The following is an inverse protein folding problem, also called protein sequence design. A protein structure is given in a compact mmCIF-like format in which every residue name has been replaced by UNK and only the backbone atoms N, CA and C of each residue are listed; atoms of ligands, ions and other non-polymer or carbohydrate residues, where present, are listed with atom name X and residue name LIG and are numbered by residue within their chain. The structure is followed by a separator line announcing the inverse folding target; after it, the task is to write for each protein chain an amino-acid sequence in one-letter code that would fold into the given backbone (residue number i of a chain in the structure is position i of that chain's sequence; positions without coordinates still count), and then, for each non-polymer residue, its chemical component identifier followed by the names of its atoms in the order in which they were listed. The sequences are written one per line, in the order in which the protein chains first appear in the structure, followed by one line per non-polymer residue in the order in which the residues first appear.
data_IF_356609812947
#
_entry.id   IF_356609812947
#
_cell.length_a   1.000
_cell.length_b   1.000
_cell.length_c   1.000
_cell.angle_alpha   90.00
_cell.angle_beta   90.00
_cell.angle_gamma   90.00
#
_symmetry.space_group_name_H-M   'P 1'
#
loop_
_entity.id
_entity.type
_entity.pdbx_description
1 polymer ?
#
# COMPACT_ATOMS: atom_id res chain seq x y z
N UNK A 1 -5.76 16.89 -13.84
CA UNK A 1 -4.92 18.12 -12.87
C UNK A 1 -3.83 17.15 -12.64
N UNK A 2 -2.79 18.17 -12.86
CA UNK A 2 -1.66 17.32 -12.66
C UNK A 2 -0.52 16.87 -11.48
N UNK A 3 -1.74 17.37 -10.41
CA UNK A 3 -1.03 17.41 -9.09
C UNK A 3 -1.85 16.02 -8.48
N UNK A 4 -2.86 15.33 -9.01
CA UNK A 4 -3.25 14.15 -8.61
C UNK A 4 -2.18 12.80 -9.03
N UNK A 5 -2.07 13.15 -10.56
CA UNK A 5 -1.36 12.55 -11.41
C UNK A 5 0.32 12.06 -10.42
N UNK A 6 1.07 13.19 -10.18
CA UNK A 6 2.09 13.16 -8.88
C UNK A 6 2.35 12.39 -8.04
N UNK A 7 1.07 12.27 -7.54
CA UNK A 7 0.59 11.70 -6.13
C UNK A 7 0.56 10.09 -6.34
N UNK A 8 -0.06 10.14 -7.27
CA UNK A 8 -0.13 8.53 -7.85
C UNK A 8 1.21 7.78 -8.35
N UNK A 9 1.97 8.74 -9.09
CA UNK A 9 3.58 8.76 -8.91
C UNK A 9 4.09 8.24 -7.69
N UNK A 10 3.96 8.69 -6.86
CA UNK A 10 4.05 8.26 -5.75
C UNK A 10 4.18 6.96 -5.46
N UNK A 11 2.88 6.30 -5.15
CA UNK A 11 2.47 4.95 -5.02
C UNK A 11 3.03 3.43 -6.05
N UNK A 12 3.37 4.51 -7.53
CA UNK A 12 4.11 3.67 -8.17
C UNK A 12 5.91 3.27 -7.44
N UNK A 13 6.65 4.87 -7.41
CA UNK A 13 7.65 4.86 -7.19
C UNK A 13 7.83 3.75 -5.39
N UNK A 14 6.98 3.63 -4.56
CA UNK A 14 7.99 3.37 -3.66
C UNK A 14 8.32 1.83 -3.56
N UNK A 15 7.74 0.73 -4.70
CA UNK A 15 8.35 -0.62 -4.22
C UNK A 15 10.20 -0.26 -5.37
N UNK A 16 10.12 0.61 -6.54
CA UNK A 16 11.01 0.36 -7.27
C UNK A 16 12.82 1.23 -6.44
N UNK A 17 11.86 2.12 -5.75
CA UNK A 17 12.87 2.97 -4.66
C UNK A 17 13.40 1.97 -3.84
N UNK A 18 12.62 1.03 -3.00
CA UNK A 18 12.68 1.17 -1.70
C UNK A 18 13.95 -0.49 -1.71
N UNK A 19 13.03 -1.41 -2.62
CA UNK A 19 14.13 -2.48 -3.08
C UNK A 19 15.09 -1.97 -4.03
N UNK A 20 15.22 -1.09 -4.98
CA UNK A 20 16.16 -1.05 -5.72
C UNK A 20 17.59 -0.37 -4.47
N UNK A 21 17.30 0.43 -3.36
CA UNK A 21 18.23 0.92 -2.39
C UNK A 21 18.38 -0.40 -1.75
N UNK A 22 17.60 -0.81 -1.28
CA UNK A 22 17.80 -2.51 -0.27
C UNK A 22 18.53 -3.07 -1.18
N UNK A 23 18.43 -3.07 -2.81
CA UNK A 23 19.66 -4.34 -3.37
C UNK A 23 20.76 -3.90 -3.72
N UNK A 24 21.07 -2.86 -3.58
CA UNK A 24 22.63 -2.08 -3.43
C UNK A 24 23.23 -2.06 -2.53
N UNK A 25 22.76 -2.11 -0.99
CA UNK A 25 23.05 -1.94 -0.17
C UNK A 25 23.30 -3.67 -0.01
N UNK A 26 22.28 -4.22 -0.24
CA UNK A 26 22.79 -5.63 -0.13
C UNK A 26 23.57 -6.33 -0.55
N UNK A 27 24.31 -6.07 -1.92
CA UNK A 27 25.04 -6.32 -2.85
C UNK A 27 26.83 -5.73 -2.87
N UNK A 28 27.04 -3.90 -1.43
CA UNK A 28 28.05 -3.85 -1.36
C UNK A 28 28.01 -3.74 0.42
N UNK A 29 27.54 -4.69 0.92
CA UNK A 29 27.53 -4.09 2.72
C UNK A 29 28.17 -5.44 2.94
N UNK A 30 29.17 -5.57 3.57
CA UNK A 30 30.05 -6.76 3.92
C UNK A 30 29.05 -7.43 5.24
N UNK A 31 28.97 -8.64 4.65
CA UNK A 31 28.66 -9.71 5.40
C UNK A 31 27.52 -9.84 5.78
N UNK A 32 27.08 -9.02 4.89
CA UNK A 32 24.98 -9.16 4.50
C UNK A 32 24.73 -10.08 3.68
N UNK A 33 23.78 -11.31 3.89
CA UNK A 33 23.68 -12.37 2.82
C UNK A 33 22.06 -12.38 3.05
N UNK A 34 21.36 -11.83 1.55
CA UNK A 34 19.86 -11.57 1.91
C UNK A 34 19.35 -12.67 1.78
N UNK A 35 19.83 -14.14 1.59
CA UNK A 35 18.86 -15.51 1.98
C UNK A 35 18.85 -15.24 3.62
N UNK A 36 19.87 -14.84 4.44
CA UNK A 36 20.00 -14.86 6.10
C UNK A 36 19.28 -13.85 6.88
N UNK A 37 19.87 -12.63 6.35
CA UNK A 37 19.56 -11.05 7.22
C UNK A 37 17.88 -11.22 6.26
N UNK A 38 17.12 -10.59 7.18
CA UNK A 38 16.17 -9.57 7.10
C UNK A 38 16.61 -8.08 6.63
N UNK A 39 15.61 -7.72 5.40
CA UNK A 39 15.96 -5.82 5.10
C UNK A 39 16.15 -4.70 5.68
N UNK A 40 15.72 -5.65 6.93
CA UNK A 40 15.96 -4.02 8.50
C UNK A 40 16.76 -4.37 8.61
N UNK A 41 17.74 -5.19 8.81
CA UNK A 41 18.98 -5.25 9.54
C UNK A 41 20.18 -4.80 8.55
N UNK A 42 19.83 -3.80 7.37
CA UNK A 42 20.58 -3.06 6.58
C UNK A 42 20.69 -1.56 7.38
N UNK A 43 19.51 -1.55 8.47
CA UNK A 43 19.51 0.19 9.12
C UNK A 43 20.99 -0.22 10.22
N UNK A 44 21.42 -1.61 10.56
CA UNK A 44 22.56 -1.24 11.83
C UNK A 44 23.97 -0.63 11.09
N UNK A 45 24.78 -0.45 11.99
CA UNK A 45 26.62 -0.21 11.25
C UNK A 45 26.36 1.05 10.67
N UNK A 46 27.82 1.25 9.91
CA UNK A 46 28.16 2.68 9.89
C UNK A 46 27.50 2.81 8.75
N UNK A 47 27.00 2.05 7.78
CA UNK A 47 26.34 2.95 6.53
C UNK A 47 24.46 2.39 6.53
N UNK A 48 24.40 2.43 8.08
CA UNK A 48 22.83 1.96 8.54
C UNK A 48 21.97 3.58 8.12
N UNK A 49 21.98 4.38 7.94
CA UNK A 49 20.86 5.59 8.06
C UNK A 49 20.72 5.39 6.73
N UNK A 50 21.21 4.61 5.42
CA UNK A 50 21.26 4.24 4.15
C UNK A 50 19.26 3.77 3.82
N UNK A 51 19.58 3.07 4.62
CA UNK A 51 18.85 1.92 5.08
C UNK A 51 17.45 2.76 6.21
N UNK A 52 17.41 3.24 7.28
CA UNK A 52 16.70 4.54 7.52
C UNK A 52 16.26 5.10 6.45
N UNK A 53 17.16 6.62 6.01
CA UNK A 53 16.60 7.30 5.26
C UNK A 53 15.60 6.55 3.95
N UNK A 54 15.35 5.37 4.01
CA UNK A 54 15.16 4.24 2.56
C UNK A 54 13.79 4.10 3.30
N UNK A 55 13.34 3.98 4.63
CA UNK A 55 12.22 3.47 5.25
C UNK A 55 11.71 4.80 5.09
N UNK A 56 12.24 5.70 5.57
CA UNK A 56 11.62 7.09 5.48
C UNK A 56 11.23 7.94 4.48
N UNK A 57 11.82 7.42 3.37
CA UNK A 57 11.51 7.71 1.90
C UNK A 57 10.07 6.97 1.58
N UNK A 58 10.01 6.15 1.88
CA UNK A 58 9.43 5.05 1.08
C UNK A 58 7.62 5.45 2.18
N UNK A 59 7.97 5.89 3.69
CA UNK A 59 7.00 6.29 4.22
C UNK A 59 6.46 7.62 3.26
N UNK A 60 7.14 8.34 3.25
CA UNK A 60 6.74 9.72 2.90
C UNK A 60 6.32 9.52 1.11
N UNK A 61 6.55 8.42 0.82
CA UNK A 61 5.81 8.00 -0.50
C UNK A 61 4.44 7.25 -0.37
N UNK A 62 4.14 6.65 0.78
CA UNK A 62 2.87 6.33 1.32
C UNK A 62 1.78 7.07 1.55
N UNK A 63 2.28 8.08 2.30
CA UNK A 63 1.76 9.51 2.58
C UNK A 63 1.19 10.22 1.11
N UNK A 64 2.34 10.55 0.42
CA UNK A 64 2.31 10.88 -0.97
C UNK A 64 1.05 10.08 -1.75
N UNK A 65 0.83 9.18 -1.59
CA UNK A 65 0.22 8.26 -2.45
C UNK A 65 -1.38 8.02 -1.95
N UNK A 66 -1.71 7.83 -0.55
CA UNK A 66 -2.41 8.30 0.44
C UNK A 66 -3.47 9.49 0.14
N UNK A 67 -2.40 10.64 0.02
CA UNK A 67 -3.20 12.09 -0.68
C UNK A 67 -3.76 12.14 -2.02
N UNK A 68 -2.97 11.01 -2.72
CA UNK A 68 -3.30 10.54 -4.50
C UNK A 68 -5.11 9.88 -4.39
N UNK A 69 -5.16 8.93 -3.37
CA UNK A 69 -6.26 8.07 -3.09
C UNK A 69 -7.65 9.17 -2.86
N UNK A 70 -7.36 9.86 -2.01
CA UNK A 70 -8.25 10.61 -1.22
C UNK A 70 -8.80 11.50 -2.12
N UNK A 71 -7.83 12.10 -3.26
CA UNK A 71 -8.21 13.05 -4.16
C UNK A 71 -9.10 12.15 -5.35
N UNK A 72 -8.94 10.82 -5.46
CA UNK A 72 -9.26 10.06 -6.91
C UNK A 72 -10.81 9.00 -6.56
N UNK A 73 -10.65 9.04 -5.25
CA UNK A 73 -11.68 7.80 -4.81
C UNK A 73 -12.99 9.36 -4.98
N UNK A 74 -14.21 8.82 -5.04
CA UNK A 74 -15.78 9.24 -4.86
C UNK A 74 -15.93 9.26 -3.64
N UNK A 75 -16.66 10.25 -3.23
CA UNK A 75 -17.73 10.55 -1.79
C UNK A 75 -18.23 9.06 -1.18
N UNK A 76 -17.42 8.14 -0.47
CA UNK A 76 -18.29 7.11 0.52
C UNK A 76 -17.29 6.59 1.17
N UNK A 77 -17.54 5.51 2.05
CA UNK A 77 -16.32 4.55 3.33
C UNK A 77 -15.13 4.69 2.58
N UNK A 78 -14.92 4.04 1.52
CA UNK A 78 -14.08 3.63 0.66
C UNK A 78 -12.74 4.99 0.28
N UNK A 79 -13.56 6.44 0.31
CA UNK A 79 -12.23 8.06 -0.27
C UNK A 79 -11.86 7.77 1.23
N UNK A 80 -12.58 8.02 2.28
CA UNK A 80 -12.15 8.20 3.68
C UNK A 80 -11.19 7.10 4.55
N UNK A 81 -11.57 5.52 4.24
CA UNK A 81 -11.05 5.08 5.04
C UNK A 81 -9.54 4.34 4.46
N UNK A 82 -9.38 3.88 3.37
CA UNK A 82 -8.15 3.61 2.28
C UNK A 82 -7.16 4.55 2.28
N UNK A 83 -7.46 5.77 2.45
CA UNK A 83 -6.69 6.73 2.30
C UNK A 83 -5.70 6.81 3.82
N UNK A 84 -6.43 6.57 4.61
CA UNK A 84 -5.92 6.86 6.38
C UNK A 84 -5.79 5.67 6.68
N UNK A 85 -5.66 4.20 5.87
CA UNK A 85 -4.97 2.96 6.25
C UNK A 85 -4.10 2.94 5.47
N UNK A 86 -3.92 3.93 3.94
CA UNK A 86 -2.52 3.95 3.32
C UNK A 86 -1.31 4.86 3.59
N UNK A 87 -1.69 5.59 4.57
CA UNK A 87 -0.92 6.68 5.56
C UNK A 87 -0.56 6.19 6.99
N UNK A 88 -1.36 5.39 7.80
CA UNK A 88 -0.72 5.06 8.19
C UNK A 88 0.10 3.86 8.31
N UNK A 89 -0.04 3.17 6.96
CA UNK A 89 0.95 2.01 6.30
C UNK A 89 2.40 3.00 6.11
N UNK A 90 2.21 4.39 5.82
CA UNK A 90 3.32 5.30 5.81
C UNK A 90 3.95 5.55 6.79
N UNK A 91 3.58 5.88 8.22
CA UNK A 91 3.71 5.77 9.62
C UNK A 91 4.61 4.96 10.14
N UNK A 92 3.73 3.57 9.69
CA UNK A 92 4.79 2.56 10.31
C UNK A 92 6.33 1.93 9.39
N UNK A 93 6.35 2.61 8.21
CA UNK A 93 7.51 2.59 7.64
C UNK A 93 8.55 3.68 8.11
N UNK A 94 7.58 5.09 8.88
CA UNK A 94 8.73 6.39 8.98
C UNK A 94 9.13 5.86 10.75
N UNK A 95 7.97 4.83 11.43
CA UNK A 95 8.46 4.76 12.91
C UNK A 95 9.74 3.03 12.48
N UNK A 96 9.70 2.61 12.03
CA UNK A 96 10.97 1.56 11.23
C UNK A 96 12.23 2.00 11.11
N UNK A 97 11.88 3.13 10.33
CA UNK A 97 12.39 3.92 9.77
C UNK A 97 13.83 4.34 11.04
N UNK A 98 12.69 5.35 11.95
CA UNK A 98 13.28 5.60 13.10
C UNK A 98 13.98 5.48 14.44
N UNK A 99 13.41 3.93 14.65
CA UNK A 99 13.94 2.90 15.64
C UNK A 99 14.60 2.08 14.82
N UNK A 100 15.68 1.90 14.66
CA UNK A 100 16.05 1.01 14.78
C UNK A 100 15.81 -0.44 15.17
N UNK A 101 16.03 -1.40 14.11
CA UNK A 101 15.91 -2.95 14.73
C UNK A 101 16.79 -3.39 15.39
N UNK A 102 16.71 -4.33 15.99
CA UNK A 102 17.80 -5.08 17.11
C UNK A 102 18.94 -6.13 16.31
N UNK A 103 20.12 -5.76 16.26
CA UNK A 103 21.02 -6.98 15.87
C UNK A 103 20.91 -8.66 15.76
N UNK A 104 21.19 -9.19 14.92
CA UNK A 104 20.40 -10.85 15.24
C UNK A 104 21.11 -11.25 13.97
N UNK A 105 20.69 -12.98 13.77
CA UNK A 105 21.51 -13.29 13.13
C UNK A 105 22.68 -13.64 12.68
N UNK A 106 23.53 -12.99 13.08
CA UNK A 106 24.90 -12.44 13.12
C UNK A 106 25.05 -11.39 12.67
N UNK A 107 24.15 -10.44 12.15
CA UNK A 107 24.43 -9.43 11.21
C UNK A 107 24.30 -7.91 12.01
N UNK A 108 25.26 -7.08 12.17
CA UNK A 108 26.82 -7.01 11.86
C UNK A 108 27.62 -7.46 12.23
N UNK A 109 28.79 -8.09 11.78
CA UNK A 109 29.43 -8.35 12.42
C UNK A 109 30.03 -8.75 13.87
N UNK A 110 29.60 -9.02 15.06
CA UNK A 110 29.92 -9.17 16.33
C UNK A 110 28.06 -9.12 17.27
N UNK A 111 27.18 -9.22 16.25
CA UNK A 111 25.99 -9.37 16.97
C UNK A 111 25.76 -10.55 17.00
N UNK A 112 24.76 -11.16 17.83
CA UNK A 112 24.22 -12.38 18.45
C UNK A 112 23.92 -13.14 16.88
N UNK A 113 24.40 -14.67 17.03
CA UNK A 113 23.89 -15.50 15.74
C UNK A 113 22.74 -15.98 15.47
N UNK A 114 22.11 -16.06 16.59
CA UNK A 114 20.45 -16.32 16.85
C UNK A 114 19.56 -15.11 17.30
N UNK A 115 18.89 -15.13 18.37
CA UNK A 115 17.56 -14.36 18.02
C UNK A 115 18.11 -13.30 18.57
N UNK A 116 17.31 -12.05 18.10
CA UNK A 116 18.23 -10.58 19.11
C UNK A 116 17.82 -10.52 20.32
N UNK A 117 19.07 -9.77 21.02
CA UNK A 117 18.18 -9.26 22.53
C UNK A 117 17.27 -7.97 22.41
N UNK A 118 16.03 -8.32 22.57
CA UNK A 118 14.91 -7.16 22.37
C UNK A 118 15.28 -5.61 23.50
N UNK A 119 16.09 -4.80 22.72
CA UNK A 119 15.67 -3.11 23.03
C UNK A 119 14.16 -2.43 22.86
N UNK A 120 13.86 -1.86 23.07
CA UNK A 120 12.84 -0.79 23.19
C UNK A 120 13.00 -0.43 22.02
N UNK A 121 13.87 0.20 21.36
CA UNK A 121 14.33 0.27 19.96
C UNK A 121 13.70 -0.61 19.03
N UNK A 122 14.24 -1.72 18.89
CA UNK A 122 14.06 -3.05 17.94
C UNK A 122 12.15 -3.01 18.01
N UNK A 123 11.66 -3.26 19.36
CA UNK A 123 10.13 -3.20 19.54
C UNK A 123 9.45 -2.54 18.89
N UNK A 124 10.01 -0.73 18.90
CA UNK A 124 9.59 0.31 18.47
C UNK A 124 9.59 -0.30 16.87
N UNK A 125 10.37 -0.60 16.05
CA UNK A 125 10.64 -0.94 15.07
C UNK A 125 9.49 -2.22 14.31
N UNK A 126 9.44 -2.73 15.22
CA UNK A 126 8.57 -4.37 14.71
C UNK A 126 7.21 -3.90 14.99
N UNK A 127 7.07 -2.95 16.01
CA UNK A 127 5.47 -2.46 15.75
C UNK A 127 5.41 -1.60 14.33
N UNK A 128 6.26 -0.35 14.42
CA UNK A 128 6.28 0.25 12.72
C UNK A 128 6.31 -1.16 11.54
N UNK A 129 6.41 -2.04 11.35
CA UNK A 129 6.32 -3.12 10.77
C UNK A 129 5.36 -3.79 11.13
N UNK A 130 4.04 -3.91 11.98
CA UNK A 130 3.05 -4.41 12.14
C UNK A 130 2.02 -3.29 11.60
N UNK A 131 1.96 -2.14 12.41
CA UNK A 131 1.63 -1.33 11.73
C UNK A 131 1.19 -1.37 10.23
N UNK A 132 2.85 -0.94 9.54
CA UNK A 132 2.80 -0.67 8.17
C UNK A 132 1.56 -2.28 7.41
N UNK A 133 2.36 -2.98 7.85
CA UNK A 133 1.61 -4.42 6.57
C UNK A 133 0.00 -4.75 7.69
N UNK A 134 -0.60 -4.28 8.58
CA UNK A 134 -1.85 -4.51 8.98
C UNK A 134 -2.70 -3.07 8.35
N UNK A 135 -2.13 -2.51 8.62
CA UNK A 135 -2.96 -0.62 8.23
C UNK A 135 -3.13 -1.28 6.19
N UNK A 136 -1.77 -1.84 5.64
CA UNK A 136 -2.00 -1.45 4.37
C UNK A 136 -2.95 -3.32 3.63
N UNK A 137 -3.19 -3.97 4.59
CA UNK A 137 -4.05 -4.93 4.70
C UNK A 137 -5.30 -4.22 4.84
N UNK A 138 -5.65 -4.07 5.75
CA UNK A 138 -6.93 -3.38 5.75
C UNK A 138 -7.11 -2.32 4.69
N UNK A 139 -6.72 -1.43 4.44
CA UNK A 139 -6.88 -0.33 3.73
C UNK A 139 -6.90 -1.50 1.80
N UNK A 140 -6.22 -2.71 1.98
CA UNK A 140 -6.70 -3.86 0.69
C UNK A 140 -8.17 -4.50 0.77
N UNK A 141 -8.84 -4.44 2.15
CA UNK A 141 -9.96 -4.95 2.34
C UNK A 141 -11.34 -3.66 2.02
N UNK A 142 -10.77 -2.83 2.64
CA UNK A 142 -11.64 -1.26 1.88
C UNK A 142 -11.92 -1.27 0.74
N UNK A 143 -10.62 -1.06 -0.47
CA UNK A 143 -10.45 -0.87 -1.56
C UNK A 143 -11.44 -1.95 -2.61
N UNK A 144 -11.47 -3.71 -2.00
CA UNK A 144 -12.09 -4.69 -2.15
C UNK A 144 -13.33 -4.17 -2.34
N UNK A 145 -14.30 -4.24 -1.01
CA UNK A 145 -15.37 -3.31 -1.25
C UNK A 145 -15.94 -2.14 -1.94
N UNK A 146 -14.73 -1.13 -1.93
CA UNK A 146 -15.20 0.31 -2.48
C UNK A 146 -15.22 -0.18 -4.57
N UNK A 147 -14.34 -1.22 -4.95
CA UNK A 147 -14.50 -1.97 -6.12
C UNK A 147 -15.47 -2.61 -6.80
N UNK A 148 -15.90 -3.45 -5.73
CA UNK A 148 -17.16 -4.64 -5.50
C UNK A 148 -18.25 -3.74 -5.94
N UNK A 149 -18.20 -2.44 -5.03
CA UNK A 149 -19.61 -1.53 -5.18
C UNK A 149 -19.14 -0.75 -6.82
N UNK A 150 -17.92 -0.78 -7.31
CA UNK A 150 -17.70 0.08 -8.60
C UNK A 150 -18.28 -0.69 -9.59
N UNK A 151 -18.83 -2.43 -9.20
CA UNK A 151 -18.48 -2.84 -10.61
C UNK A 151 -17.69 -3.42 -11.21
N UNK A 152 -16.32 -3.85 -10.42
CA UNK A 152 -15.11 -3.76 -10.86
C UNK A 152 -14.06 -4.97 -10.90
N UNK A 153 -14.91 -5.86 -12.06
CA UNK A 153 -14.44 -6.83 -11.85
C UNK A 153 -12.96 -7.47 -11.86
N UNK A 154 -12.72 -8.50 -10.90
CA UNK A 154 -11.39 -8.99 -10.63
C UNK A 154 -10.11 -8.13 -9.45
N UNK A 155 -11.03 -7.11 -9.38
CA UNK A 155 -10.02 -6.33 -8.40
C UNK A 155 -10.51 -6.71 -6.77
N UNK A 156 -11.74 -6.70 -6.86
CA UNK A 156 -12.19 -6.80 -5.15
C UNK A 156 -11.16 -8.46 -4.99
N UNK A 157 -11.24 -9.54 -5.74
CA UNK A 157 -10.55 -10.76 -5.53
C UNK A 157 -9.36 -10.10 -5.35
N UNK A 158 -8.27 -9.90 -6.16
CA UNK A 158 -6.94 -9.26 -6.07
C UNK A 158 -6.47 -8.35 -4.59
N UNK A 159 -7.66 -7.76 -4.04
CA UNK A 159 -7.33 -7.40 -3.13
C UNK A 159 -7.36 -7.89 -1.66
N UNK A 160 -8.36 -9.29 -1.84
CA UNK A 160 -8.26 -10.53 -0.92
C UNK A 160 -7.09 -11.58 -1.23
N UNK A 161 -6.67 -11.47 -2.26
CA UNK A 161 -6.08 -12.63 -2.80
C UNK A 161 -4.23 -12.45 -2.59
N UNK A 162 -3.98 -11.27 -2.71
CA UNK A 162 -2.84 -10.38 -2.62
C UNK A 162 -2.11 -10.51 -1.01
N UNK A 163 -3.28 -9.77 0.26
CA UNK A 163 -2.33 -10.10 1.17
C UNK A 163 -2.99 -11.40 1.80
N UNK A 164 -3.79 -12.09 1.35
CA UNK A 164 -3.79 -13.92 1.76
C UNK A 164 -2.18 -14.22 1.53
N UNK A 165 -1.71 -14.40 0.25
CA UNK A 165 -0.67 -14.93 -0.69
C UNK A 165 0.51 -14.34 0.05
N UNK A 166 0.43 -13.00 0.12
CA UNK A 166 1.52 -12.24 1.20
C UNK A 166 1.85 -13.18 2.92
N UNK A 167 0.54 -13.10 3.34
CA UNK A 167 0.67 -13.85 4.75
C UNK A 167 0.76 -15.78 4.61
N UNK A 168 0.14 -16.39 3.61
CA UNK A 168 0.46 -17.34 3.70
C UNK A 168 1.73 -17.75 3.00
N UNK A 169 2.85 -17.28 2.16
CA UNK A 169 4.06 -16.83 2.31
C UNK A 169 4.89 -16.85 3.41
N UNK A 170 4.67 -15.84 3.91
CA UNK A 170 5.29 -15.51 5.48
C UNK A 170 5.18 -16.67 6.31
N UNK A 171 3.83 -16.93 6.81
CA UNK A 171 2.95 -18.22 7.69
C UNK A 171 3.56 -19.57 6.89
N UNK A 172 4.29 -19.62 6.70
CA UNK A 172 5.19 -21.36 6.04
C UNK A 172 5.76 -21.95 6.76
N UNK A 173 5.61 -22.89 6.99
CA UNK A 173 6.65 -23.47 8.77
C UNK A 173 7.88 -24.06 8.15
N UNK A 174 8.50 -23.15 7.19
CA UNK A 174 10.02 -23.45 7.46
C UNK A 174 10.93 -22.10 7.70
N UNK A 175 11.02 -22.12 9.12
CA UNK A 175 12.11 -21.11 9.24
C UNK A 175 13.50 -20.33 8.78
N UNK A 176 14.03 -21.57 7.97
CA UNK A 176 14.96 -21.36 7.02
C UNK A 176 14.93 -20.24 5.73
N UNK A 177 13.73 -20.74 5.32
CA UNK A 177 13.70 -19.88 4.17
C UNK A 177 12.66 -18.16 4.31
N UNK A 178 12.38 -18.04 5.81
CA UNK A 178 11.87 -16.55 6.20
C UNK A 178 12.40 -15.69 5.57
N UNK A 179 13.48 -15.36 5.77
CA UNK A 179 14.24 -14.35 5.04
C UNK A 179 13.55 -13.77 3.60
N UNK A 180 14.06 -15.05 3.11
CA UNK A 180 13.57 -15.05 1.62
C UNK A 180 12.78 -14.95 0.86
N UNK A 181 11.83 -15.22 1.95
CA UNK A 181 9.64 -15.06 1.61
C UNK A 181 9.25 -13.97 2.08
N UNK A 182 10.32 -13.16 3.15
CA UNK A 182 9.90 -11.70 3.59
C UNK A 182 10.13 -10.77 2.37
N UNK A 183 11.49 -10.89 1.56
CA UNK A 183 11.81 -10.57 0.93
C UNK A 183 10.53 -10.27 -0.74
N UNK A 184 10.01 -11.68 -0.97
CA UNK A 184 9.33 -11.93 -1.85
C UNK A 184 7.95 -11.31 -1.60
N UNK A 185 7.44 -11.03 -0.34
CA UNK A 185 6.42 -11.02 0.28
C UNK A 185 6.10 -9.24 -0.04
N UNK A 186 7.55 -8.73 0.67
CA UNK A 186 7.06 -7.35 0.56
C UNK A 186 7.28 -6.67 -1.41
N UNK A 187 8.23 -7.44 -1.87
CA UNK A 187 7.98 -7.31 -3.38
C UNK A 187 6.81 -7.44 -3.93
N UNK A 188 5.94 -8.20 -3.83
CA UNK A 188 4.59 -8.38 -3.91
C UNK A 188 3.53 -7.41 -3.25
N UNK A 189 3.93 -7.02 -2.13
CA UNK A 189 3.20 -5.78 -1.68
C UNK A 189 3.57 -4.66 -2.15
N UNK A 190 4.57 -4.12 -2.59
CA UNK A 190 5.02 -3.27 -3.27
C UNK A 190 4.52 -3.17 -4.87
N UNK A 191 4.48 -4.01 -5.86
CA UNK A 191 3.84 -4.42 -6.70
C UNK A 191 2.60 -3.94 -6.55
N UNK A 192 2.05 -4.32 -5.86
CA UNK A 192 0.78 -4.75 -6.01
C UNK A 192 -0.11 -2.61 -5.50
N UNK A 193 0.99 -2.13 -4.31
CA UNK A 193 0.33 -0.72 -4.55
C UNK A 193 0.56 -0.19 -5.52
N UNK A 194 2.08 -0.65 -6.42
CA UNK A 194 1.86 0.11 -7.55
C UNK A 194 1.16 0.24 -8.76
N UNK A 195 0.37 -1.21 -8.42
CA UNK A 195 -1.06 -1.43 -9.25
C UNK A 195 -1.97 -1.11 -8.91
N UNK A 196 -2.62 -0.84 -7.84
CA UNK A 196 -3.78 0.21 -7.38
C UNK A 196 -2.88 1.53 -7.79
N UNK A 197 -2.01 2.18 -6.96
CA UNK A 197 -1.81 3.44 -7.90
C UNK A 197 -1.88 3.40 -9.26
N UNK A 198 -1.63 2.88 -10.35
CA UNK A 198 -1.85 2.58 -11.83
C UNK A 198 -3.68 2.87 -11.93
N UNK A 199 -4.19 2.02 -11.02
CA UNK A 199 -5.43 1.69 -11.58
C UNK A 199 -5.91 2.29 -10.74
N UNK A 200 -5.89 3.36 -10.12
CA UNK A 200 -6.74 4.58 -9.32
C UNK A 200 -6.45 6.17 -10.50
N UNK A 201 -5.38 6.36 -10.61
CA UNK A 201 -5.14 6.67 -11.80
C UNK A 201 -5.93 6.38 -13.33
N UNK A 202 -6.09 5.75 -13.66
CA UNK A 202 -6.38 5.41 -14.93
C UNK A 202 -7.86 5.47 -14.51
N UNK A 203 -8.77 6.05 -13.81
CA UNK A 203 -9.64 6.64 -13.54
C UNK A 203 -11.03 5.55 -13.52
N UNK A 204 -11.92 5.42 -12.24
CA UNK A 204 -12.88 5.26 -12.43
C UNK A 204 -13.55 5.70 -13.80
N UNK A 205 -14.18 4.96 -14.60
CA UNK A 205 -15.48 5.18 -15.27
C UNK A 205 -15.85 6.44 -15.21
N UNK A 206 -15.71 8.27 -15.60
CA UNK A 206 -16.56 9.43 -15.37
C UNK A 206 -17.63 9.34 -16.00
N UNK A 207 -18.46 8.22 -16.15
CA UNK A 207 -19.68 7.90 -16.83
C UNK A 207 -20.98 7.54 -15.67
N UNK A 208 -20.69 8.53 -15.02
CA UNK A 208 -21.91 8.99 -14.23
C UNK A 208 -22.58 9.83 -13.69
N UNK A 209 -21.73 10.99 -14.79
CA UNK A 209 -22.50 12.46 -14.24
C UNK A 209 -23.64 12.67 -15.39
N UNK A 210 -25.02 11.86 -14.60
CA UNK A 210 -26.12 12.76 -14.75
C UNK A 210 -26.91 11.87 -13.41
N UNK A 211 -27.88 12.47 -12.59
CA UNK A 211 -29.18 12.27 -12.07
C UNK A 211 -29.25 11.12 -13.45
N UNK A 212 -30.23 10.08 -13.74
CA UNK A 212 -31.38 9.90 -14.86
C UNK A 212 -32.51 10.94 -14.74
N UNK A 213 -32.46 11.69 -14.89
CA UNK A 213 -34.01 12.37 -14.74
C UNK A 213 -34.50 11.34 -15.08
N UNK A 214 -35.93 11.43 -14.29
CA UNK A 214 -37.04 10.70 -14.54
C UNK A 214 -37.51 11.17 -15.40
N UNK A 215 -37.63 10.21 -16.74
CA UNK A 215 -38.67 10.20 -18.34
C UNK A 215 -39.77 11.17 -17.47
N UNK A 216 -40.01 12.65 -17.45
CA UNK A 216 -41.01 13.29 -17.64
C UNK A 216 -42.49 12.56 -18.14
N UNK A 217 -43.38 12.16 -17.47
CA UNK A 217 -44.46 11.30 -18.28
C UNK A 217 -45.04 12.03 -19.00
N UNK A 218 -45.18 11.77 -20.18
CA UNK A 218 -45.78 11.98 -21.68
C UNK A 218 -47.35 12.49 -21.04
N UNK A 219 -47.45 14.13 -20.81
CA UNK A 219 -48.65 14.13 -21.10
C UNK A 219 -49.43 14.13 -22.07
N UNK A 220 -50.89 13.32 -22.10
CA UNK A 220 -51.45 12.96 -23.04
C UNK A 220 -51.91 14.64 -23.27
N UNK A 221 -52.41 15.08 -24.55
CA UNK A 221 -52.54 16.09 -25.30
C UNK A 221 -54.12 16.20 -25.15
N UNK A 222 -54.70 17.57 -24.64
CA UNK A 222 -55.84 17.62 -24.52
C UNK A 222 -56.55 17.47 -25.90
N UNK A 223 -57.74 17.26 -25.43
CA UNK A 223 -58.81 16.90 -26.71
C UNK A 223 -59.03 18.34 -27.04
N UNK A 224 -59.13 19.05 -28.21
CA UNK A 224 -59.80 20.29 -28.62
C UNK A 224 -61.02 20.66 -28.86
N UNK A 225 -60.89 21.46 -27.75
CA UNK A 225 -62.44 22.07 -27.61
C UNK A 225 -63.13 22.97 -29.30
N UNK A 226 -64.19 21.82 -29.86
CA UNK A 226 -64.86 22.30 -31.19
C UNK A 226 -65.99 23.50 -30.23
N UNK A 227 -65.77 24.73 -30.65
CA UNK A 227 -66.67 25.97 -30.17
C UNK A 227 -68.03 25.63 -30.77
N UNK A 228 -69.59 26.07 -29.78
CA UNK A 228 -70.51 25.95 -30.43
C UNK A 228 -70.96 27.00 -31.77
N UNK A 229 -71.29 26.70 -32.78
CA UNK A 229 -72.15 27.79 -33.99
C UNK A 229 -73.81 27.08 -33.62
N UNK A 230 -74.30 28.24 -33.13
CA UNK A 230 -75.57 28.65 -33.67
C UNK A 230 -76.93 28.26 -34.55
#
# INVERSE_FOLDING_TARGET
MPSTTRLQACGVAIGPVFLGVWLVQALTREGFDPARHPLSLLSLGDRGWIQVANFIAAGLLYLGFAAGVRRALHPGPGSTWAPVLLGLSGVGMIMAGIFPTDPGAGFPPGAPAGMPDYTVSGVLHEAGFLLASLSWTAACLVLARSFAAAGRRGWPAACLAVPAGVFALIGWPDPSSLTVRLLIASAVQFAFVAALAVRITRGLPRDLRAPRRPLSPVRPGRPGRSAPRR
#
